data_IF_735016238296
#
_entry.id   IF_735016238296
#
_cell.length_a   1.000
_cell.length_b   1.000
_cell.length_c   1.000
_cell.angle_alpha   90.00
_cell.angle_beta   90.00
_cell.angle_gamma   90.00
#
_symmetry.space_group_name_H-M   'P 1'
#
loop_
_entity.id
_entity.type
_entity.pdbx_description
1 polymer ?
#
# COMPACT_ATOMS: atom_id res chain seq x y z
N UNK A 1 8.47 35.54 25.14
CA UNK A 1 9.02 35.37 23.38
C UNK A 1 8.67 34.14 23.29
N UNK A 2 7.48 33.39 23.03
CA UNK A 2 7.02 32.37 23.45
C UNK A 2 6.39 31.63 21.93
N UNK A 3 7.50 30.99 21.11
CA UNK A 3 6.74 30.56 20.06
C UNK A 3 5.99 29.11 20.54
N UNK A 4 4.62 29.14 19.87
CA UNK A 4 3.85 27.78 19.57
C UNK A 4 3.93 26.93 19.14
N UNK A 5 4.11 25.83 19.12
CA UNK A 5 4.26 24.86 18.02
C UNK A 5 2.12 24.69 17.56
N UNK A 6 2.55 24.80 16.19
CA UNK A 6 1.39 24.61 15.65
C UNK A 6 0.36 23.59 15.55
N UNK A 7 -0.97 23.42 15.49
CA UNK A 7 -1.92 22.07 15.46
C UNK A 7 -1.82 21.15 14.15
N UNK A 8 -1.47 20.13 14.24
CA UNK A 8 -1.61 19.62 13.05
C UNK A 8 -2.86 19.22 12.97
N UNK A 9 -3.68 19.78 12.07
CA UNK A 9 -5.47 19.84 11.83
C UNK A 9 -5.01 18.96 10.53
N UNK A 10 -5.69 17.84 9.96
CA UNK A 10 -6.05 17.27 8.96
C UNK A 10 -5.41 17.58 7.83
N UNK A 11 -4.20 17.00 7.54
CA UNK A 11 -3.54 16.87 6.34
C UNK A 11 -4.65 15.84 5.53
N UNK A 12 -5.17 16.13 4.55
CA UNK A 12 -5.98 15.65 3.58
C UNK A 12 -4.82 15.77 2.56
N UNK A 13 -4.28 14.52 2.32
CA UNK A 13 -3.70 14.65 0.84
C UNK A 13 -4.25 14.69 0.03
N UNK A 14 -4.36 15.93 -0.94
CA UNK A 14 -5.27 16.38 -1.59
C UNK A 14 -5.38 15.06 -2.96
N UNK A 15 -6.45 15.21 -3.86
CA UNK A 15 -6.29 14.15 -4.43
C UNK A 15 -5.64 14.65 -5.85
N UNK A 16 -4.57 15.80 -5.73
CA UNK A 16 -3.81 16.66 -6.46
C UNK A 16 -2.62 15.61 -7.63
N UNK A 17 -2.51 14.27 -6.76
CA UNK A 17 -1.45 13.41 -8.04
C UNK A 17 -2.15 13.21 -9.67
N UNK A 18 -3.56 12.91 -9.40
CA UNK A 18 -4.75 12.54 -10.40
C UNK A 18 -5.07 14.14 -11.01
N UNK A 19 -4.69 15.27 -9.87
CA UNK A 19 -4.75 16.39 -10.69
C UNK A 19 -3.49 17.01 -11.60
N UNK A 20 -2.02 16.06 -11.27
CA UNK A 20 -0.51 16.51 -11.47
C UNK A 20 -0.72 15.80 -13.12
N UNK A 21 -1.07 14.32 -13.32
CA UNK A 21 -1.54 13.93 -14.96
C UNK A 21 -2.61 14.92 -15.22
N UNK A 22 -3.45 15.07 -14.64
CA UNK A 22 -4.46 15.96 -15.64
C UNK A 22 -3.40 17.39 -16.12
N UNK A 23 -2.94 17.83 -15.27
CA UNK A 23 -2.42 19.02 -15.62
C UNK A 23 -1.15 18.87 -16.52
N UNK A 24 -0.78 17.66 -16.24
CA UNK A 24 0.42 17.58 -17.13
C UNK A 24 0.21 17.55 -19.22
N UNK A 25 -1.19 16.71 -18.99
CA UNK A 25 -2.31 16.52 -20.40
C UNK A 25 -2.16 18.07 -20.92
N UNK A 26 -2.64 18.71 -19.86
CA UNK A 26 -3.47 20.25 -20.11
C UNK A 26 -2.50 21.22 -20.37
N UNK A 27 -0.93 21.48 -19.89
CA UNK A 27 -0.20 22.46 -20.62
C UNK A 27 0.70 22.24 -21.62
N UNK A 28 0.60 20.95 -22.06
CA UNK A 28 1.00 20.11 -24.09
C UNK A 28 0.14 21.06 -24.22
N UNK A 29 -1.23 21.91 -24.45
CA UNK A 29 -1.53 22.08 -24.93
C UNK A 29 -1.61 23.90 -25.84
N UNK A 30 -0.63 24.54 -24.81
CA UNK A 30 0.02 25.95 -25.47
C UNK A 30 1.85 26.05 -25.72
N UNK A 31 2.19 26.07 -26.77
CA UNK A 31 3.17 26.89 -26.94
C UNK A 31 2.88 26.93 -28.34
N UNK A 32 3.43 28.79 -28.65
CA UNK A 32 3.24 28.91 -29.83
C UNK A 32 5.03 28.36 -30.75
N UNK A 33 4.79 27.47 -32.05
CA UNK A 33 4.79 27.99 -33.23
C UNK A 33 7.00 27.96 -33.66
N UNK A 34 7.49 26.79 -33.38
CA UNK A 34 8.02 26.31 -35.15
C UNK A 34 8.18 25.36 -35.41
N UNK A 35 7.37 25.22 -36.37
CA UNK A 35 7.60 24.01 -37.73
C UNK A 35 7.69 22.63 -37.00
N UNK A 36 6.91 21.98 -36.52
CA UNK A 36 6.80 20.58 -36.48
C UNK A 36 4.89 20.25 -36.95
N UNK A 37 4.46 19.18 -38.20
CA UNK A 37 4.26 18.65 -38.72
C UNK A 37 2.76 18.49 -37.63
N UNK A 38 1.46 18.85 -37.54
CA UNK A 38 0.70 17.99 -36.41
C UNK A 38 0.52 17.50 -36.43
N UNK A 39 1.33 16.62 -35.37
CA UNK A 39 0.96 15.18 -34.62
C UNK A 39 0.29 15.13 -33.57
N UNK A 40 -1.19 15.22 -33.91
CA UNK A 40 -2.37 15.10 -32.97
C UNK A 40 -1.64 13.14 -32.50
N UNK A 41 -1.99 13.42 -30.87
CA UNK A 41 -1.83 12.72 -29.59
C UNK A 41 -2.56 11.68 -30.67
N UNK A 42 -2.01 10.26 -30.49
CA UNK A 42 -3.04 9.07 -31.11
C UNK A 42 -3.60 8.40 -29.42
N UNK A 43 -4.31 8.25 -29.60
CA UNK A 43 -5.58 7.70 -28.36
C UNK A 43 -6.07 6.28 -28.54
N UNK A 44 -5.50 5.25 -28.23
CA UNK A 44 -6.52 4.06 -27.86
C UNK A 44 -7.35 3.52 -26.75
N UNK A 45 -8.45 3.74 -26.81
CA UNK A 45 -9.17 2.91 -25.99
C UNK A 45 -9.72 1.64 -25.77
N UNK A 46 -9.13 0.59 -24.83
CA UNK A 46 -9.32 -1.09 -24.94
C UNK A 46 -10.14 -1.11 -23.34
N UNK A 47 -11.27 -2.40 -23.39
CA UNK A 47 -11.59 -2.55 -22.51
C UNK A 47 -11.65 -3.99 -22.06
N UNK A 48 -11.85 -4.41 -20.67
CA UNK A 48 -11.49 -5.97 -20.67
C UNK A 48 -12.66 -6.62 -19.52
N UNK A 49 -13.39 -7.75 -19.54
CA UNK A 49 -14.16 -8.04 -18.74
C UNK A 49 -14.06 -9.55 -18.43
N UNK A 50 -14.53 -9.68 -16.85
CA UNK A 50 -14.78 -11.37 -16.33
C UNK A 50 -15.70 -11.39 -15.68
N UNK A 51 -16.88 -11.95 -16.28
CA UNK A 51 -18.07 -12.54 -15.49
C UNK A 51 -17.97 -14.28 -14.92
N UNK A 52 -17.64 -14.39 -13.40
CA UNK A 52 -17.66 -15.41 -12.67
C UNK A 52 -18.78 -15.74 -11.78
N UNK A 53 -18.84 -16.70 -11.20
CA UNK A 53 -19.86 -17.18 -10.30
C UNK A 53 -19.23 -18.23 -9.64
N UNK A 54 -19.23 -18.37 -8.58
CA UNK A 54 -18.64 -19.68 -7.59
C UNK A 54 -19.91 -19.96 -6.32
N UNK A 55 -19.79 -21.31 -6.54
CA UNK A 55 -20.18 -21.78 -5.57
C UNK A 55 -19.62 -22.58 -4.41
N UNK A 56 -20.23 -22.72 -2.98
CA UNK A 56 -19.69 -23.23 -1.86
C UNK A 56 -20.63 -23.33 -0.94
N UNK A 57 -20.57 -24.62 -0.53
CA UNK A 57 -20.95 -25.24 0.74
C UNK A 57 -20.86 -25.36 1.94
N UNK A 58 -19.29 -24.62 2.30
CA UNK A 58 -19.38 -24.09 3.78
C UNK A 58 -20.48 -23.37 4.36
N UNK A 59 -20.48 -23.70 5.48
CA UNK A 59 -21.37 -23.07 6.61
C UNK A 59 -20.71 -21.93 7.70
N UNK A 60 -19.35 -22.36 7.43
CA UNK A 60 -18.16 -21.23 8.72
C UNK A 60 -17.60 -20.79 8.20
N UNK A 61 -17.59 -20.57 6.75
CA UNK A 61 -16.23 -19.62 6.41
C UNK A 61 -16.96 -19.43 4.55
N UNK A 62 -16.56 -17.76 4.25
CA UNK A 62 -16.24 -17.43 3.12
C UNK A 62 -15.44 -17.83 2.52
N UNK A 63 -15.16 -18.23 0.68
CA UNK A 63 -14.16 -18.24 0.22
C UNK A 63 -14.10 -16.63 -0.74
N UNK A 64 -12.75 -16.05 -0.67
CA UNK A 64 -12.87 -14.59 -1.13
C UNK A 64 -11.65 -14.63 -2.43
N UNK A 65 -12.26 -13.75 -3.01
CA UNK A 65 -11.22 -13.94 -4.33
C UNK A 65 -9.91 -12.87 -3.78
N UNK A 66 -9.95 -12.13 -2.99
CA UNK A 66 -8.92 -11.24 -2.25
C UNK A 66 -9.13 -10.93 -1.15
N UNK A 67 -8.16 -11.35 -0.16
CA UNK A 67 -8.50 -10.71 1.44
C UNK A 67 -9.08 -9.33 1.70
N UNK A 68 -8.79 -8.27 0.50
CA UNK A 68 -9.98 -6.84 0.39
C UNK A 68 -11.44 -7.17 0.62
N UNK A 69 -11.55 -8.14 -0.07
CA UNK A 69 -13.65 -8.42 -0.41
C UNK A 69 -14.10 -9.10 1.25
N UNK A 70 -14.86 -8.19 1.20
CA UNK A 70 -15.27 -8.19 2.98
C UNK A 70 -16.30 -9.43 2.98
N UNK A 71 -17.13 -10.23 1.98
CA UNK A 71 -17.29 -11.49 2.34
C UNK A 71 -17.68 -12.70 0.62
N UNK A 72 -17.88 -13.73 0.39
CA UNK A 72 -17.74 -14.45 -0.73
C UNK A 72 -18.52 -15.34 -0.56
N UNK A 73 -18.55 -16.90 -1.37
CA UNK A 73 -19.42 -17.66 -1.51
C UNK A 73 -18.80 -18.56 -0.44
N UNK A 74 -20.29 -19.01 0.42
CA UNK A 74 -19.77 -19.77 1.59
C UNK A 74 -21.14 -19.36 2.50
N UNK A 75 -20.31 -19.31 3.64
CA UNK A 75 -21.76 -18.57 5.02
C UNK A 75 -22.39 -17.49 4.96
N UNK A 76 -22.14 -16.71 4.27
CA UNK A 76 -22.83 -15.33 3.75
C UNK A 76 -23.84 -15.59 2.58
N UNK A 77 -23.17 -16.65 1.36
CA UNK A 77 -24.44 -16.85 0.39
C UNK A 77 -23.64 -18.34 -0.07
N UNK A 78 -24.25 -18.92 -0.64
CA UNK A 78 -23.83 -20.02 -1.36
C UNK A 78 -23.35 -19.84 -2.89
N UNK A 79 -24.03 -19.22 -3.39
CA UNK A 79 -23.23 -18.63 -4.57
C UNK A 79 -23.08 -17.42 -4.94
N UNK A 80 -21.83 -16.78 -5.25
CA UNK A 80 -21.33 -15.63 -5.46
C UNK A 80 -21.01 -15.65 -6.61
N UNK A 81 -21.88 -13.93 -7.00
CA UNK A 81 -20.99 -13.70 -8.40
C UNK A 81 -20.14 -12.71 -8.45
N UNK A 82 -19.76 -11.90 -7.15
CA UNK A 82 -18.90 -10.75 -6.52
C UNK A 82 -17.46 -11.54 -6.82
N UNK A 83 -16.98 -12.70 -6.52
CA UNK A 83 -15.83 -12.98 -6.34
C UNK A 83 -14.53 -13.27 -7.51
N UNK A 84 -15.08 -12.91 -8.30
CA UNK A 84 -14.11 -13.29 -9.94
C UNK A 84 -14.60 -12.25 -10.77
N UNK A 85 -16.28 -11.76 -10.69
CA UNK A 85 -16.55 -10.63 -11.85
C UNK A 85 -15.54 -9.16 -11.43
N UNK A 86 -15.61 -8.75 -12.39
CA UNK A 86 -14.51 -7.55 -12.59
C UNK A 86 -14.81 -6.76 -14.48
N UNK A 87 -14.76 -5.65 -13.99
CA UNK A 87 -14.49 -4.55 -15.42
C UNK A 87 -14.06 -3.19 -15.67
N UNK A 88 -13.23 -3.86 -17.16
CA UNK A 88 -12.16 -2.68 -16.72
C UNK A 88 -12.01 -1.91 -18.06
N UNK A 89 -11.44 -0.98 -17.97
CA UNK A 89 -11.36 0.01 -19.52
C UNK A 89 -9.37 0.77 -19.30
N UNK A 90 -9.38 0.84 -20.47
CA UNK A 90 -7.66 1.38 -20.50
C UNK A 90 -7.53 2.06 -21.36
N UNK A 91 -7.82 3.85 -21.36
CA UNK A 91 -6.82 4.41 -22.05
C UNK A 91 -5.38 4.47 -22.80
N UNK A 92 -4.73 4.41 -23.30
CA UNK A 92 -3.40 4.96 -24.06
C UNK A 92 -3.45 6.23 -24.95
N UNK A 93 -2.95 7.14 -24.04
CA UNK A 93 -2.30 8.48 -25.17
C UNK A 93 -0.85 8.34 -25.94
N UNK A 94 -0.53 8.50 -26.89
CA UNK A 94 0.84 9.07 -27.37
C UNK A 94 0.96 10.01 -28.18
N UNK A 95 1.22 10.36 -27.31
CA UNK A 95 1.70 12.26 -27.35
C UNK A 95 2.81 12.53 -28.60
N UNK A 96 4.13 12.02 -28.19
CA UNK A 96 5.23 12.10 -29.16
C UNK A 96 6.11 10.66 -28.93
N UNK A 97 7.08 10.27 -29.55
CA UNK A 97 7.76 9.38 -29.86
C UNK A 97 8.64 9.61 -27.97
N UNK A 98 8.72 10.56 -27.66
CA UNK A 98 8.95 10.08 -26.02
C UNK A 98 7.79 10.32 -25.20
N UNK A 99 6.94 10.64 -25.17
CA UNK A 99 6.10 10.52 -24.40
C UNK A 99 4.91 9.92 -24.23
N UNK A 100 4.32 8.53 -23.80
CA UNK A 100 3.30 8.55 -23.58
C UNK A 100 2.63 8.21 -21.90
N UNK A 101 0.92 8.28 -22.24
CA UNK A 101 0.40 8.15 -20.57
C UNK A 101 -0.96 7.29 -20.84
N UNK A 102 -1.27 6.28 -19.41
CA UNK A 102 -1.54 4.94 -19.25
C UNK A 102 -2.72 5.68 -18.38
N UNK A 103 -4.17 5.46 -18.58
CA UNK A 103 -5.10 5.60 -17.56
C UNK A 103 -5.70 3.68 -17.39
N UNK A 104 -5.74 3.39 -16.81
CA UNK A 104 -6.23 2.13 -16.23
C UNK A 104 -7.48 2.41 -15.46
N UNK A 105 -8.94 2.32 -15.48
CA UNK A 105 -10.04 2.44 -14.42
C UNK A 105 -10.44 0.81 -14.50
N UNK A 106 -10.71 -0.26 -13.39
CA UNK A 106 -11.26 -1.60 -12.92
C UNK A 106 -12.47 -1.01 -12.12
N UNK A 107 -13.27 -1.30 -12.08
CA UNK A 107 -15.03 -2.49 -11.44
C UNK A 107 -14.36 -3.43 -10.92
N UNK A 108 -14.18 -3.31 -9.34
CA UNK A 108 -14.13 -5.49 -9.50
C UNK A 108 -15.18 -4.82 -7.64
N UNK A 109 -15.50 -5.98 -7.35
CA UNK A 109 -15.90 -5.65 -5.48
C UNK A 109 -14.83 -5.70 -4.79
N UNK A 110 -15.38 -4.45 -3.84
CA UNK A 110 -14.50 -3.58 -3.03
C UNK A 110 -14.57 -4.10 -1.60
N UNK A 111 -13.66 -3.74 -0.86
CA UNK A 111 -13.71 -3.34 0.37
C UNK A 111 -15.11 -3.09 1.14
N UNK A 112 -15.77 -2.49 0.60
CA UNK A 112 -17.48 -2.05 1.23
C UNK A 112 -18.51 -2.70 0.18
N UNK A 113 -18.29 -4.14 -0.07
CA UNK A 113 -19.05 -4.77 -0.59
C UNK A 113 -19.55 -3.94 -2.26
N UNK A 114 -18.88 -3.25 -2.95
CA UNK A 114 -19.97 -2.73 -4.08
C UNK A 114 -18.75 -2.61 -4.93
N UNK A 115 -19.35 -2.63 -6.55
CA UNK A 115 -18.42 -2.29 -7.75
C UNK A 115 -18.48 -1.09 -7.78
N UNK A 116 -17.50 -0.44 -7.44
CA UNK A 116 -16.79 1.45 -7.74
C UNK A 116 -15.81 0.88 -8.87
N UNK A 117 -16.26 2.00 -9.83
CA UNK A 117 -14.35 2.20 -10.78
C UNK A 117 -13.29 3.02 -10.01
N UNK A 118 -12.19 1.96 -9.81
CA UNK A 118 -11.07 2.92 -9.36
C UNK A 118 -10.35 2.91 -10.05
N UNK A 119 -8.84 3.62 -9.92
CA UNK A 119 -7.80 4.05 -10.93
C UNK A 119 -6.59 2.99 -10.53
N UNK A 120 -6.61 2.02 -11.23
CA UNK A 120 -5.66 0.94 -11.31
C UNK A 120 -4.43 1.44 -11.16
N UNK A 121 -3.94 2.09 -12.72
CA UNK A 121 -3.08 2.63 -13.36
C UNK A 121 -3.16 4.26 -13.73
N UNK A 122 -1.87 4.87 -13.73
CA UNK A 122 -2.28 6.02 -14.28
C UNK A 122 -1.25 7.00 -14.12
N UNK A 123 -0.27 6.71 -15.18
CA UNK A 123 1.15 6.72 -15.13
C UNK A 123 1.80 7.62 -16.83
N UNK A 124 2.50 8.12 -16.47
CA UNK A 124 3.16 9.10 -17.47
C UNK A 124 4.67 8.06 -18.09
N UNK A 125 4.56 7.86 -19.17
CA UNK A 125 5.93 7.61 -19.76
C UNK A 125 6.85 7.93 -20.43
N UNK A 126 8.47 8.58 -20.03
CA UNK A 126 8.94 9.42 -20.50
C UNK A 126 10.20 8.03 -20.83
N UNK A 127 10.68 8.05 -22.56
CA UNK A 127 11.51 7.30 -23.11
C UNK A 127 12.62 8.09 -23.33
N UNK A 128 13.97 7.79 -22.67
CA UNK A 128 14.93 8.52 -22.43
C UNK A 128 16.06 8.02 -23.48
N UNK A 129 15.48 6.73 -23.75
CA UNK A 129 16.45 6.18 -24.97
C UNK A 129 15.70 4.83 -25.27
N UNK A 130 16.08 4.47 -26.31
CA UNK A 130 15.08 3.26 -26.91
C UNK A 130 15.05 2.17 -26.11
N UNK A 131 15.80 1.58 -24.73
CA UNK A 131 16.59 1.16 -24.24
C UNK A 131 15.66 1.22 -22.63
N UNK A 132 15.60 2.44 -22.20
CA UNK A 132 15.40 3.01 -20.83
C UNK A 132 14.50 3.76 -21.51
N UNK A 133 13.37 3.72 -19.98
CA UNK A 133 11.86 4.16 -19.91
C UNK A 133 11.84 4.45 -18.46
N UNK A 134 11.17 5.66 -18.25
CA UNK A 134 10.91 6.34 -16.84
C UNK A 134 9.21 6.21 -16.86
N UNK A 135 8.50 5.38 -15.70
CA UNK A 135 7.12 5.83 -15.70
C UNK A 135 6.99 6.29 -13.98
N UNK A 136 6.18 7.78 -13.93
CA UNK A 136 5.69 8.62 -12.57
C UNK A 136 4.00 8.58 -12.90
N UNK A 137 4.03 8.18 -11.60
CA UNK A 137 2.38 7.61 -11.26
C UNK A 137 2.07 6.78 -10.34
N UNK A 138 0.84 6.49 -10.94
CA UNK A 138 0.12 5.12 -10.28
C UNK A 138 0.70 4.41 -11.10
N UNK A 139 1.48 3.62 -10.69
CA UNK A 139 2.18 1.94 -11.73
C UNK A 139 1.65 1.11 -10.70
N UNK A 140 2.05 -0.49 -11.93
CA UNK A 140 1.50 -1.27 -11.47
C UNK A 140 2.93 -1.74 -10.30
N UNK A 141 2.25 -2.71 -9.35
CA UNK A 141 3.18 -3.44 -8.56
C UNK A 141 3.45 -5.28 -9.00
N UNK A 142 4.69 -5.71 -9.63
CA UNK A 142 4.41 -6.72 -10.40
C UNK A 142 5.58 -8.31 -9.58
N UNK A 143 5.52 -8.53 -8.52
CA UNK A 143 6.86 -9.09 -8.07
C UNK A 143 6.47 -10.56 -8.75
N UNK A 144 5.08 -11.13 -9.20
CA UNK A 144 5.20 -12.27 -9.44
C UNK A 144 4.93 -12.57 -10.87
N UNK A 145 5.15 -13.78 -11.80
CA UNK A 145 4.74 -13.54 -13.15
C UNK A 145 3.24 -12.79 -13.68
N UNK A 146 2.21 -13.02 -12.91
CA UNK A 146 0.94 -12.92 -13.63
C UNK A 146 0.59 -11.46 -13.11
N UNK A 147 1.25 -11.10 -12.01
CA UNK A 147 1.10 -9.44 -11.57
C UNK A 147 0.50 -8.45 -12.42
N UNK A 148 0.94 -8.31 -13.38
CA UNK A 148 1.03 -7.28 -14.39
C UNK A 148 -0.99 -7.47 -15.33
N UNK A 149 -0.84 -8.98 -15.45
CA UNK A 149 -1.94 -9.26 -16.24
C UNK A 149 -2.95 -9.55 -15.13
N UNK A 150 -3.03 -10.05 -14.18
CA UNK A 150 -3.99 -10.21 -12.74
C UNK A 150 -5.49 -10.35 -12.80
N UNK A 151 -5.76 -8.99 -13.17
CA UNK A 151 -7.04 -8.29 -13.46
C UNK A 151 -7.70 -8.91 -14.81
N UNK A 152 -7.09 -9.23 -15.42
CA UNK A 152 -7.45 -9.46 -17.16
C UNK A 152 -7.38 -11.20 -17.14
N UNK A 153 -8.95 -11.78 -16.96
CA UNK A 153 -9.24 -13.02 -16.79
C UNK A 153 -9.15 -14.06 -18.10
N UNK A 154 -8.87 -13.58 -19.27
CA UNK A 154 -8.41 -14.53 -19.86
C UNK A 154 -7.05 -14.51 -20.69
N UNK A 155 -6.06 -13.88 -19.79
CA UNK A 155 -4.80 -14.01 -20.19
C UNK A 155 -4.00 -15.34 -19.73
N UNK A 156 -4.74 -16.06 -18.37
CA UNK A 156 -4.25 -17.29 -17.74
C UNK A 156 -5.62 -18.14 -18.32
N UNK A 157 -5.22 -19.62 -18.24
CA UNK A 157 -5.97 -20.58 -18.66
C UNK A 157 -6.49 -21.60 -17.76
N UNK A 158 -5.65 -20.84 -16.07
CA UNK A 158 -7.04 -21.44 -14.90
C UNK A 158 -8.32 -20.45 -14.77
N UNK A 159 -8.70 -20.80 -13.94
CA UNK A 159 -9.96 -20.08 -13.59
C UNK A 159 -9.31 -18.71 -12.04
N UNK A 160 -8.24 -18.59 -11.77
CA UNK A 160 -7.75 -17.48 -11.38
C UNK A 160 -6.34 -18.25 -10.74
N UNK A 161 -5.16 -17.17 -10.47
CA UNK A 161 -4.01 -17.63 -10.25
C UNK A 161 -3.71 -18.26 -9.20
N UNK A 162 -3.49 -19.19 -8.50
CA UNK A 162 -2.40 -20.22 -7.29
C UNK A 162 -2.97 -18.49 -6.35
N UNK A 163 -3.95 -18.42 -5.40
CA UNK A 163 -4.32 -17.55 -4.29
C UNK A 163 -3.02 -17.69 -3.21
N UNK A 164 -2.42 -18.89 -2.97
CA UNK A 164 -1.49 -19.12 -1.84
C UNK A 164 -0.31 -18.36 -1.99
N UNK A 165 0.09 -17.88 -3.42
CA UNK A 165 1.21 -17.06 -3.65
C UNK A 165 0.74 -16.14 -3.79
N UNK A 166 -0.40 -14.98 -4.06
CA UNK A 166 -1.00 -13.91 -4.84
C UNK A 166 -1.34 -13.51 -3.57
N UNK A 167 -1.62 -13.82 -2.45
CA UNK A 167 -2.29 -13.27 -1.37
C UNK A 167 -1.29 -12.61 -0.44
N UNK A 168 -0.01 -13.50 -0.45
CA UNK A 168 1.53 -12.87 0.28
C UNK A 168 1.50 -11.31 -0.26
N UNK A 169 1.24 -10.83 -1.46
CA UNK A 169 0.74 -9.79 -1.37
C UNK A 169 0.05 -9.17 -2.09
N UNK A 170 -1.36 -8.79 -1.66
CA UNK A 170 -2.20 -8.89 -2.46
C UNK A 170 -2.35 -6.99 -3.35
N UNK A 171 -1.05 -6.86 -3.18
CA UNK A 171 -1.35 -4.72 -3.61
C UNK A 171 -0.91 -5.25 -5.28
N UNK A 172 -1.89 -4.57 -5.92
CA UNK A 172 -1.36 -4.40 -7.80
C UNK A 172 -0.95 -2.75 -8.25
N UNK A 173 -1.11 -1.88 -7.74
CA UNK A 173 -0.43 -0.85 -7.84
C UNK A 173 0.42 -0.01 -6.66
N UNK A 174 0.93 0.72 -7.13
CA UNK A 174 1.62 2.00 -6.34
C UNK A 174 1.48 3.22 -6.68
N UNK A 175 1.71 4.68 -5.74
CA UNK A 175 2.26 5.50 -6.29
C UNK A 175 3.20 6.50 -5.97
N UNK A 176 4.17 6.27 -6.99
CA UNK A 176 5.99 6.71 -6.82
C UNK A 176 6.14 6.72 -8.80
N UNK A 177 7.64 6.34 -8.65
CA UNK A 177 8.51 5.82 -9.77
C UNK A 177 8.85 4.50 -10.30
N UNK A 178 8.78 4.25 -11.58
CA UNK A 178 9.15 2.93 -11.92
C UNK A 178 10.24 3.32 -13.60
N UNK A 179 11.19 2.30 -13.15
CA UNK A 179 12.38 2.32 -14.18
C UNK A 179 12.06 1.14 -14.84
N UNK A 180 12.39 1.29 -16.01
CA UNK A 180 12.31 0.20 -17.05
C UNK A 180 13.59 -0.13 -17.60
N UNK A 181 14.92 -0.70 -17.81
CA UNK A 181 15.71 -1.09 -18.65
C UNK A 181 15.91 -2.39 -19.64
N UNK A 182 15.56 -2.37 -20.81
CA UNK A 182 15.54 -3.20 -21.87
C UNK A 182 16.96 -3.79 -22.30
N UNK A 183 17.29 -4.74 -22.25
CA UNK A 183 18.94 -5.45 -23.45
C UNK A 183 18.88 -6.22 -23.62
N UNK A 184 19.27 -6.64 -25.23
CA UNK A 184 19.54 -8.30 -25.96
C UNK A 184 21.28 -8.69 -25.07
N UNK A 185 21.36 -9.79 -24.85
CA UNK A 185 22.17 -10.10 -25.05
C UNK A 185 22.63 -11.93 -25.80
N UNK A 186 22.69 -11.37 -26.98
CA UNK A 186 22.44 -12.42 -27.84
C UNK A 186 21.45 -13.02 -28.24
N UNK A 187 20.66 -13.89 -28.16
CA UNK A 187 19.24 -14.81 -28.56
C UNK A 187 18.38 -13.92 -26.97
N UNK A 188 18.56 -13.46 -26.22
CA UNK A 188 18.30 -13.74 -25.07
C UNK A 188 17.66 -12.60 -24.70
N UNK A 189 16.51 -11.76 -24.44
CA UNK A 189 16.30 -10.39 -24.00
C UNK A 189 15.46 -10.50 -22.39
N UNK A 190 16.59 -9.56 -22.22
CA UNK A 190 16.53 -8.93 -20.95
C UNK A 190 15.86 -7.54 -20.74
N UNK A 191 14.82 -7.64 -19.66
CA UNK A 191 14.11 -6.62 -18.35
C UNK A 191 14.50 -6.58 -17.41
N UNK A 192 15.33 -5.05 -16.83
CA UNK A 192 15.33 -5.08 -15.46
C UNK A 192 14.32 -3.82 -14.86
N UNK A 193 13.31 -3.80 -13.88
CA UNK A 193 12.95 -3.08 -13.66
C UNK A 193 13.06 -2.58 -12.61
N UNK A 194 13.29 -1.33 -11.86
CA UNK A 194 13.24 -0.77 -10.66
C UNK A 194 11.54 0.29 -10.26
N UNK A 195 11.08 -0.55 -9.04
CA UNK A 195 10.20 0.92 -8.60
C UNK A 195 10.58 0.93 -7.22
N UNK A 196 9.87 2.65 -7.01
CA UNK A 196 10.24 3.04 -5.59
C UNK A 196 8.63 3.95 -5.14
N UNK A 197 7.95 3.64 -4.27
CA UNK A 197 6.85 4.72 -3.80
C UNK A 197 5.90 3.94 -2.73
N UNK A 198 4.64 4.80 -2.22
CA UNK A 198 3.49 4.86 -1.28
C UNK A 198 2.49 3.91 -1.87
N UNK A 199 2.00 3.26 -0.95
CA UNK A 199 0.46 2.11 -0.93
C UNK A 199 -0.39 3.33 -0.05
N UNK A 200 -2.03 3.54 -0.38
CA UNK A 200 -2.65 3.31 0.77
C UNK A 200 -3.83 2.91 0.67
N UNK A 201 -4.47 1.77 1.46
CA UNK A 201 -5.28 0.88 1.06
C UNK A 201 -6.59 0.82 1.83
N UNK A 202 -7.92 0.72 2.21
CA UNK A 202 -8.57 0.09 3.68
C UNK A 202 -9.27 -1.09 3.05
N UNK A 203 -9.39 -1.96 4.57
CA UNK A 203 -9.73 -3.07 4.13
C UNK A 203 -11.36 -3.15 4.74
N UNK A 204 -11.71 -4.15 4.18
CA UNK A 204 -13.61 -4.42 5.05
C UNK A 204 -13.97 -4.17 6.30
N UNK A 205 -12.35 -4.60 7.26
CA UNK A 205 -12.38 -4.63 8.49
C UNK A 205 -12.43 -2.94 9.04
N UNK A 206 -12.62 -2.45 8.24
CA UNK A 206 -12.05 -0.93 8.54
C UNK A 206 -10.78 -0.53 9.11
N UNK A 207 -9.50 -1.41 8.80
CA UNK A 207 -7.92 -1.07 9.13
C UNK A 207 -7.68 -0.56 7.66
N UNK A 208 -6.74 0.55 7.85
CA UNK A 208 -6.34 1.74 7.07
C UNK A 208 -4.80 0.66 6.71
N UNK A 209 -4.04 0.71 5.95
CA UNK A 209 -3.08 0.15 5.76
C UNK A 209 -2.22 1.14 4.55
N UNK A 210 -1.52 1.65 5.15
CA UNK A 210 -0.40 2.92 4.93
C UNK A 210 1.26 2.21 4.40
N UNK A 211 1.60 2.85 3.21
CA UNK A 211 2.56 1.77 2.85
C UNK A 211 3.58 3.13 2.39
N UNK A 212 4.63 3.68 3.26
CA UNK A 212 5.46 4.84 3.14
C UNK A 212 6.77 4.54 1.63
N UNK A 213 6.87 3.05 2.04
CA UNK A 213 8.57 3.10 1.48
C UNK A 213 8.16 1.81 1.11
N UNK A 214 7.55 1.17 -0.59
CA UNK A 214 7.94 0.09 -1.08
C UNK A 214 8.58 0.31 -2.01
N UNK A 215 10.03 -0.64 -2.03
CA UNK A 215 11.10 -1.21 -3.10
C UNK A 215 10.69 -2.47 -3.48
N UNK A 216 9.72 -2.21 -5.55
CA UNK A 216 10.64 -3.19 -6.10
C UNK A 216 11.58 -3.70 -6.78
N UNK A 217 11.93 -4.69 -7.22
CA UNK A 217 13.29 -4.95 -8.14
C UNK A 217 12.57 -5.91 -8.16
N UNK A 218 12.29 -5.99 -9.96
CA UNK A 218 12.09 -7.31 -10.93
C UNK A 218 13.28 -7.41 -12.35
N UNK A 219 13.77 -8.86 -12.68
CA UNK A 219 14.21 -8.99 -13.32
C UNK A 219 13.44 -10.16 -14.40
N UNK A 220 13.56 -10.08 -15.80
CA UNK A 220 13.16 -11.13 -16.49
C UNK A 220 13.53 -11.51 -17.54
N UNK A 221 13.96 -12.55 -18.10
CA UNK A 221 14.82 -12.95 -19.17
C UNK A 221 14.29 -14.02 -19.96
N UNK A 222 13.92 -13.74 -21.38
CA UNK A 222 13.03 -14.35 -22.51
C UNK A 222 14.37 -15.07 -23.49
N UNK A 223 14.08 -16.33 -23.32
CA UNK A 223 14.76 -16.86 -24.09
C UNK A 223 14.02 -18.09 -25.32
N UNK A 224 13.44 -17.59 -26.52
CA UNK A 224 13.16 -18.63 -27.13
C UNK A 224 11.70 -18.76 -26.41
N UNK A 225 10.93 -19.89 -26.39
CA UNK A 225 9.59 -20.45 -25.61
C UNK A 225 9.81 -20.35 -24.06
N UNK A 226 11.33 -20.06 -23.51
CA UNK A 226 11.43 -19.89 -22.00
C UNK A 226 11.78 -18.34 -21.36
N UNK A 227 10.43 -18.52 -20.29
CA UNK A 227 11.00 -17.10 -19.80
C UNK A 227 11.16 -17.10 -17.61
N UNK A 228 12.46 -16.45 -17.71
CA UNK A 228 12.80 -16.80 -16.26
C UNK A 228 12.45 -15.24 -15.58
N UNK A 229 11.76 -15.30 -14.46
CA UNK A 229 11.55 -14.08 -13.90
C UNK A 229 11.86 -13.97 -11.98
N UNK A 230 12.76 -13.23 -11.83
CA UNK A 230 13.25 -12.78 -10.55
C UNK A 230 11.92 -11.35 -9.94
N UNK A 231 11.70 -11.69 -8.72
CA UNK A 231 11.69 -10.27 -8.56
C UNK A 231 11.91 -10.47 -6.36
N UNK A 232 12.00 -9.15 -6.23
CA UNK A 232 12.50 -8.80 -4.86
C UNK A 232 11.86 -7.48 -4.35
N UNK A 233 10.89 -7.57 -3.08
CA UNK A 233 9.78 -6.24 -3.12
C UNK A 233 10.50 -6.20 -1.48
N UNK A 234 10.61 -5.26 -0.86
CA UNK A 234 10.78 -4.62 0.60
C UNK A 234 9.89 -3.89 0.97
N UNK A 235 8.65 -3.28 1.72
CA UNK A 235 8.48 -2.13 2.21
C UNK A 235 8.01 -2.04 3.62
N UNK A 236 7.92 -0.69 4.45
CA UNK A 236 7.67 -0.49 5.37
C UNK A 236 6.31 -0.10 5.55
N UNK A 237 5.19 -1.23 5.86
CA UNK A 237 3.79 -1.10 5.88
C UNK A 237 3.51 -0.65 7.38
N UNK A 238 3.01 0.09 7.58
CA UNK A 238 2.06 0.56 8.70
C UNK A 238 0.30 0.52 8.89
N UNK A 239 -0.07 -0.11 9.38
CA UNK A 239 -1.55 -0.60 10.18
C UNK A 239 -2.11 -0.29 11.31
N UNK A 240 -3.19 0.43 10.88
CA UNK A 240 -3.82 1.52 11.84
C UNK A 240 -5.05 0.56 11.63
N UNK A 241 -5.39 -0.20 13.33
CA UNK A 241 -6.93 -1.04 13.09
C UNK A 241 -7.75 -0.37 14.29
N UNK A 242 -8.98 0.76 14.60
CA UNK A 242 -9.15 1.03 15.19
C UNK A 242 -10.42 0.13 16.47
N UNK A 243 -10.21 -1.25 15.78
CA UNK A 243 -11.09 -1.98 16.93
C UNK A 243 -9.78 -2.35 17.76
N UNK A 244 -8.57 -2.50 17.28
CA UNK A 244 -7.73 -2.70 18.21
C UNK A 244 -7.18 -1.75 18.70
N UNK A 245 -6.77 -0.94 18.73
CA UNK A 245 -6.60 -0.08 19.36
C UNK A 245 -7.47 0.63 20.52
N UNK A 246 -9.38 0.49 20.51
CA UNK A 246 -10.21 0.20 21.28
C UNK A 246 -10.31 -0.16 22.55
N UNK A 247 -9.88 -1.91 21.85
CA UNK A 247 -9.14 -2.92 22.85
C UNK A 247 -8.37 -2.76 23.85
N UNK A 248 -6.88 -2.58 23.44
CA UNK A 248 -6.01 -1.56 23.82
C UNK A 248 -6.29 -0.47 25.11
N UNK A 249 -7.28 0.52 24.22
CA UNK A 249 -7.47 1.60 25.10
C UNK A 249 -8.19 1.49 26.57
N UNK A 250 -8.94 0.27 26.24
CA UNK A 250 -9.94 -0.67 26.95
C UNK A 250 -9.02 -1.63 28.10
N UNK A 251 -8.09 -1.85 27.55
CA UNK A 251 -7.25 -2.62 28.91
C UNK A 251 -6.30 -1.53 29.85
N UNK A 252 -5.55 -0.40 29.40
CA UNK A 252 -5.10 0.55 29.73
C UNK A 252 -6.69 1.42 30.64
N UNK A 253 -7.63 1.35 30.44
CA UNK A 253 -8.77 1.51 31.66
C UNK A 253 -8.90 0.98 31.99
N UNK A 254 -8.85 -0.20 32.24
CA UNK A 254 -9.77 -1.27 33.14
C UNK A 254 -7.82 -1.24 33.90
N UNK A 255 -6.88 -1.13 33.14
CA UNK A 255 -5.51 -1.51 34.49
C UNK A 255 -4.57 -0.37 35.29
N UNK A 256 -5.58 0.97 34.60
CA UNK A 256 -5.84 2.03 35.84
C UNK A 256 -6.68 1.79 36.76
N UNK A 257 -7.61 1.37 36.25
CA UNK A 257 -9.14 1.44 37.58
C UNK A 257 -9.06 0.46 38.36
N UNK A 258 -8.49 -0.67 38.29
CA UNK A 258 -8.16 -2.09 39.10
C UNK A 258 -6.56 -2.25 39.74
N UNK A 259 -6.97 -1.86 40.94
CA UNK A 259 -4.93 -2.09 41.56
C UNK A 259 -4.87 -3.79 41.72
N UNK A 260 -3.78 -3.95 41.32
CA UNK A 260 -3.12 -4.85 41.83
C UNK A 260 -2.64 -5.97 40.61
N UNK A 261 -2.08 -7.56 40.68
CA UNK A 261 -1.41 -8.00 39.18
C UNK A 261 -2.37 -7.77 38.27
N UNK A 262 -3.41 -7.96 38.50
CA UNK A 262 -4.61 -8.21 37.04
C UNK A 262 -4.01 -6.90 35.85
N UNK A 263 -4.20 -5.56 36.93
CA UNK A 263 -4.19 -4.63 36.47
C UNK A 263 -2.89 -4.03 35.71
N UNK A 264 -2.17 -4.28 36.74
CA UNK A 264 -1.01 -4.19 36.27
C UNK A 264 -0.65 -4.95 34.81
N UNK A 265 -1.20 -6.42 34.65
CA UNK A 265 -0.73 -7.09 33.40
C UNK A 265 -1.36 -6.27 32.14
N UNK A 266 -2.55 -5.97 32.60
CA UNK A 266 -3.09 -5.11 31.55
C UNK A 266 -2.82 -3.55 31.34
N UNK A 267 -2.04 -2.89 31.74
CA UNK A 267 -1.44 -1.65 31.59
C UNK A 267 0.01 -2.41 31.10
N UNK A 268 0.47 -3.31 31.42
CA UNK A 268 1.88 -3.63 30.61
C UNK A 268 1.84 -4.45 28.88
N UNK A 269 0.49 -5.24 29.39
CA UNK A 269 -0.08 -5.29 27.33
C UNK A 269 -0.29 -3.80 26.68
N UNK A 270 -1.44 -3.25 27.50
CA UNK A 270 -1.42 -2.30 26.63
C UNK A 270 -0.13 -1.06 26.12
N UNK A 271 0.74 -0.59 27.61
CA UNK A 271 1.84 -0.25 26.51
C UNK A 271 3.01 -0.55 26.07
N UNK A 272 3.02 -1.78 25.86
CA UNK A 272 3.35 -2.73 24.65
C UNK A 272 3.00 -2.06 23.68
N UNK A 273 1.80 -2.36 23.09
CA UNK A 273 0.99 -1.89 22.22
C UNK A 273 1.03 -0.44 21.69
N UNK A 274 1.20 0.46 22.46
CA UNK A 274 1.57 1.67 22.40
C UNK A 274 2.97 2.16 22.62
N UNK A 275 3.57 1.60 23.04
CA UNK A 275 5.33 1.70 23.63
C UNK A 275 5.65 1.70 21.63
N UNK A 276 5.30 0.91 21.46
CA UNK A 276 6.34 0.24 20.12
C UNK A 276 5.82 1.86 19.00
N UNK A 277 4.99 2.00 19.11
CA UNK A 277 4.59 3.31 18.60
C UNK A 277 5.42 4.47 18.78
N UNK A 278 5.99 4.80 19.64
CA UNK A 278 6.35 5.65 20.59
C UNK A 278 7.58 5.86 20.17
N UNK A 279 8.28 4.70 20.49
CA UNK A 279 10.09 4.81 20.27
C UNK A 279 11.10 4.18 19.29
N UNK A 280 11.13 5.01 18.29
CA UNK A 280 12.05 4.68 17.11
C UNK A 280 13.20 5.83 16.96
N UNK A 281 13.96 6.29 18.51
CA UNK A 281 14.96 6.67 18.26
C UNK A 281 16.16 5.94 19.59
N UNK A 282 15.48 5.21 20.25
CA UNK A 282 16.45 4.79 21.27
C UNK A 282 16.19 3.55 21.78
N UNK A 283 16.69 2.48 21.05
CA UNK A 283 17.32 1.05 21.43
C UNK A 283 18.73 1.11 21.24
N UNK A 284 19.56 1.28 22.51
CA UNK A 284 20.86 0.95 22.21
C UNK A 284 20.98 -0.29 23.54
N UNK A 285 20.54 -1.25 23.03
CA UNK A 285 21.17 -2.41 24.00
C UNK A 285 21.52 -2.12 25.38
N UNK A 286 21.44 -1.83 26.44
CA UNK A 286 22.41 -2.37 28.00
C UNK A 286 21.52 -3.46 28.66
N UNK A 287 22.03 -5.09 28.37
CA UNK A 287 21.89 -6.09 29.19
C UNK A 287 22.79 -5.58 30.16
N UNK A 288 22.31 -5.81 31.71
CA UNK A 288 22.67 -5.86 32.74
C UNK A 288 23.26 -5.04 33.77
N UNK A 289 22.34 -3.92 34.56
CA UNK A 289 22.75 -3.79 36.06
C UNK A 289 21.54 -3.51 36.39
N UNK A 290 21.38 -3.97 38.23
CA UNK A 290 20.67 -3.69 39.30
C UNK A 290 20.46 -1.89 39.17
N UNK A 291 19.18 -2.13 40.01
CA UNK A 291 18.22 -0.86 40.19
C UNK A 291 19.26 0.05 40.99
N UNK A 292 18.82 1.22 40.86
CA UNK A 292 18.49 2.16 41.49
C UNK A 292 18.56 3.86 40.48
N UNK A 293 17.62 4.54 40.95
CA UNK A 293 17.63 6.06 40.59
C UNK A 293 16.95 5.91 39.10
N UNK A 294 15.33 6.00 38.72
CA UNK A 294 14.98 6.61 37.44
C UNK A 294 14.68 7.90 37.01
N UNK A 295 15.30 8.37 35.98
CA UNK A 295 15.06 9.82 35.77
C UNK A 295 13.73 10.47 34.55
N UNK A 296 12.91 10.85 35.22
CA UNK A 296 11.67 11.54 34.29
C UNK A 296 12.03 12.93 33.66
N UNK A 297 11.44 13.35 32.55
CA UNK A 297 11.61 14.65 31.75
C UNK A 297 10.65 14.89 32.37
N UNK A 298 10.47 16.40 32.73
CA UNK A 298 9.32 17.26 33.12
C UNK A 298 9.19 18.48 32.15
N UNK A 299 8.40 19.07 30.89
CA UNK A 299 8.92 20.15 30.49
C UNK A 299 10.24 20.85 29.88
N UNK A 300 10.78 19.24 29.45
CA UNK A 300 11.69 18.86 28.37
C UNK A 300 12.84 19.18 29.55
N UNK A 301 13.19 19.40 31.05
CA UNK A 301 14.31 19.47 31.26
C UNK A 301 14.31 17.95 32.06
N UNK A 302 15.47 16.97 32.26
CA UNK A 302 15.66 15.37 33.49
C UNK A 302 15.74 15.89 34.90
N UNK A 303 14.64 15.13 35.40
CA UNK A 303 15.25 15.22 36.95
C UNK A 303 15.17 14.02 37.34
N UNK A 304 15.48 13.56 38.15
CA UNK A 304 16.39 12.42 39.01
C UNK A 304 14.95 12.52 40.19
N UNK A 305 14.43 11.67 40.15
CA UNK A 305 13.46 11.41 41.46
C UNK A 305 13.54 10.21 42.15
N UNK A 306 13.72 9.80 43.52
CA UNK A 306 14.21 8.83 44.33
C UNK A 306 13.32 7.90 44.43
N UNK A 307 11.82 8.14 44.13
CA UNK A 307 10.57 7.32 44.05
C UNK A 307 10.12 7.30 42.84
N UNK A 308 9.49 6.12 42.17
CA UNK A 308 9.11 6.00 41.36
C UNK A 308 7.32 6.40 40.98
N UNK A 309 6.78 6.71 42.37
CA UNK A 309 5.38 7.06 42.32
C UNK A 309 5.25 8.14 42.03
N UNK A 310 6.44 8.96 42.23
CA UNK A 310 6.16 10.57 42.20
C UNK A 310 6.26 11.34 40.88
N UNK A 311 6.46 11.02 39.65
CA UNK A 311 6.76 11.47 38.66
C UNK A 311 5.16 11.71 38.11
N UNK A 312 4.57 12.78 37.56
CA UNK A 312 2.60 13.49 37.56
C UNK A 312 2.87 12.62 36.24
N UNK A 313 1.46 12.17 36.00
CA UNK A 313 0.66 11.26 35.09
C UNK A 313 0.33 11.94 33.93
N UNK A 314 0.63 11.72 32.56
CA UNK A 314 0.22 12.98 31.40
C UNK A 314 -1.63 13.16 31.72
N UNK A 315 -2.06 14.16 31.33
CA UNK A 315 -3.36 14.38 31.12
C UNK A 315 -4.10 13.07 30.42
N UNK A 316 -5.29 12.98 30.76
CA UNK A 316 -6.07 12.16 29.98
C UNK A 316 -6.90 13.32 28.35
N UNK A 317 -6.56 13.34 27.86
CA UNK A 317 -7.55 13.73 26.41
C UNK A 317 -6.65 13.99 25.35
N UNK A 318 -5.62 13.65 24.70
CA UNK A 318 -5.19 13.53 23.09
C UNK A 318 -4.36 11.84 22.91
N UNK A 319 -5.54 11.08 22.41
CA UNK A 319 -5.71 9.97 21.73
C UNK A 319 -5.81 10.49 19.94
N UNK A 320 -4.41 10.31 19.89
CA UNK A 320 -4.19 10.23 18.31
C UNK A 320 -4.21 8.50 17.79
N UNK A 321 -4.84 8.19 16.59
CA UNK A 321 -4.72 6.96 15.94
C UNK A 321 -3.60 6.21 15.94
N UNK A 322 -3.72 4.99 16.35
CA UNK A 322 -2.60 4.59 16.92
C UNK A 322 -2.14 3.44 15.31
N UNK A 323 -0.65 3.03 15.32
CA UNK A 323 -0.35 2.48 13.60
C UNK A 323 0.91 2.10 14.27
N UNK A 324 0.79 0.35 13.32
CA UNK A 324 1.55 -0.70 13.77
C UNK A 324 2.51 -0.27 12.14
N UNK A 325 4.09 -0.65 12.35
CA UNK A 325 4.79 -0.22 11.43
C UNK A 325 5.80 -1.88 11.54
N UNK A 326 5.05 -2.58 10.69
CA UNK A 326 5.66 -3.64 10.28
C UNK A 326 6.51 -3.56 9.10
N UNK A 327 7.90 -4.04 9.26
CA UNK A 327 8.90 -3.83 7.73
C UNK A 327 8.59 -5.29 7.45
N UNK A 328 8.66 -5.44 6.14
CA UNK A 328 8.43 -7.38 5.61
C UNK A 328 9.08 -6.92 3.89
N UNK A 329 9.98 -8.27 4.02
CA UNK A 329 11.03 -8.47 2.90
C UNK A 329 10.28 -9.66 2.29
N UNK A 330 10.11 -9.73 1.34
CA UNK A 330 9.82 -11.07 0.62
C UNK A 330 10.77 -11.29 -0.86
N UNK A 331 12.10 -12.16 -0.62
CA UNK A 331 12.52 -12.68 -1.64
C UNK A 331 11.96 -14.10 -2.32
#
# INVERSE_FOLDING_TARGET
>A
MLIQPARYSDIRIPDGLAGVAALLLATAVHSPEAGAREAFAEYSLNGFGTLGGVYSSLDDADFRGSPFQPDGAGRTRSWAASVDSKLGAQLNAHVNPQWSAVLQVVAQYDYQGKYRPRVEWAYADYQVSPDLTIRLGRVVVGPFLESETRLVGYTYPWVRPPQEVYDVNPATNKDGIDLQYRFATGTVFNSLQLSYGGIQTKTSGGAVIDVDQALNLQYIAESGPATFKLGYSTSKTEISQPRIANLFDGMAQFGAAVPGPAGEQALTIANRYWGEAHDLKSFRQASNTRTTDGCCRVNGRARTFTDPASCPSPMPGTSRPATISLTSRLT
#
